data_IF_983501924595
#
_entry.id   IF_983501924595
#
_cell.length_a   1.000
_cell.length_b   1.000
_cell.length_c   1.000
_cell.angle_alpha   90.00
_cell.angle_beta   90.00
_cell.angle_gamma   90.00
#
_symmetry.space_group_name_H-M   'P 1'
#
loop_
_entity.id
_entity.type
_entity.pdbx_description
1 polymer ?
#
# COMPACT_ATOMS: atom_id res chain seq x y z
N UNK A 1 -16.53 -4.82 -43.84
CA UNK A 1 -15.42 -5.38 -43.04
C UNK A 1 -13.78 -5.28 -44.13
N UNK A 2 -13.12 -5.15 -43.02
CA UNK A 2 -12.85 -3.75 -41.96
C UNK A 2 -10.81 -3.78 -42.10
N UNK A 3 -11.28 -2.40 -42.06
CA UNK A 3 -9.73 -1.84 -41.76
C UNK A 3 -9.16 -1.81 -40.62
N UNK A 4 -8.85 -3.32 -39.54
CA UNK A 4 -8.66 -3.69 -38.61
C UNK A 4 -7.19 -3.03 -38.65
N UNK A 5 -7.48 -1.36 -38.43
CA UNK A 5 -5.55 -0.61 -38.12
C UNK A 5 -4.83 -2.05 -37.60
N UNK A 6 -4.01 -2.29 -38.80
CA UNK A 6 -2.72 -3.30 -38.65
C UNK A 6 -1.46 -2.74 -37.10
N UNK A 7 -1.81 -3.54 -35.79
CA UNK A 7 -1.29 -2.67 -34.84
C UNK A 7 0.27 -3.10 -35.31
N UNK A 8 0.39 -1.85 -35.28
CA UNK A 8 1.97 -1.67 -35.70
C UNK A 8 2.54 -2.47 -34.75
N UNK A 9 3.99 -3.08 -35.59
CA UNK A 9 4.94 -4.52 -34.98
C UNK A 9 5.57 -3.41 -33.95
N UNK A 10 5.75 -2.98 -33.14
CA UNK A 10 7.37 -2.20 -32.66
C UNK A 10 7.48 -3.10 -31.70
N UNK A 11 9.02 -3.76 -32.33
CA UNK A 11 9.67 -4.71 -31.38
C UNK A 11 10.27 -4.15 -30.46
N UNK A 12 10.11 -3.96 -29.36
CA UNK A 12 11.44 -3.79 -28.37
C UNK A 12 11.98 -4.34 -28.30
N UNK A 13 13.56 -4.12 -27.85
CA UNK A 13 14.89 -4.75 -27.72
C UNK A 13 15.05 -4.16 -26.44
N UNK A 14 15.24 -5.05 -25.81
CA UNK A 14 15.94 -5.31 -24.35
C UNK A 14 17.75 -5.38 -24.34
N UNK A 15 18.11 -4.70 -23.56
CA UNK A 15 19.89 -5.47 -23.53
C UNK A 15 19.55 -6.70 -22.82
N UNK A 16 20.94 -7.60 -23.16
CA UNK A 16 20.84 -8.91 -22.93
C UNK A 16 20.52 -9.32 -21.91
N UNK A 17 20.98 -8.34 -21.13
CA UNK A 17 20.69 -8.69 -18.95
C UNK A 17 19.14 -8.90 -18.58
N UNK A 18 18.99 -7.85 -19.26
CA UNK A 18 17.17 -7.56 -19.12
C UNK A 18 16.46 -8.57 -19.83
N UNK A 19 16.77 -9.12 -20.77
CA UNK A 19 15.90 -10.24 -21.92
C UNK A 19 16.23 -11.65 -21.13
N UNK A 20 17.27 -11.85 -20.57
CA UNK A 20 17.46 -13.31 -20.12
C UNK A 20 17.28 -12.64 -18.19
N UNK A 21 16.83 -11.93 -17.40
CA UNK A 21 16.38 -11.64 -16.91
C UNK A 21 14.61 -12.03 -16.32
N UNK A 22 14.07 -11.25 -17.44
CA UNK A 22 12.80 -11.63 -17.97
C UNK A 22 12.29 -12.75 -18.16
N UNK A 23 13.27 -13.77 -18.97
CA UNK A 23 13.07 -15.13 -19.44
C UNK A 23 13.26 -15.87 -18.44
N UNK A 24 13.70 -15.89 -17.17
CA UNK A 24 14.12 -16.23 -15.88
C UNK A 24 13.06 -16.50 -15.22
N UNK A 25 12.33 -15.50 -15.32
CA UNK A 25 11.04 -14.84 -14.19
C UNK A 25 9.62 -15.65 -15.11
N UNK A 26 9.36 -15.21 -16.34
CA UNK A 26 8.43 -16.12 -17.03
C UNK A 26 8.75 -18.01 -16.81
N UNK A 27 9.84 -18.26 -17.01
CA UNK A 27 9.67 -19.58 -16.72
C UNK A 27 9.30 -20.09 -15.29
N UNK A 28 10.03 -18.99 -13.96
CA UNK A 28 9.64 -19.29 -12.96
C UNK A 28 8.18 -19.40 -12.41
N UNK A 29 7.35 -18.52 -13.32
CA UNK A 29 5.77 -18.26 -13.13
C UNK A 29 4.79 -19.29 -14.18
N UNK A 30 6.05 -20.25 -15.48
CA UNK A 30 5.15 -20.60 -16.23
C UNK A 30 4.56 -20.29 -16.96
N UNK A 31 4.74 -19.10 -17.54
CA UNK A 31 4.33 -18.51 -18.34
C UNK A 31 4.97 -17.64 -19.67
N UNK A 32 4.99 -17.49 -21.01
CA UNK A 32 5.70 -17.09 -22.23
C UNK A 32 6.47 -15.57 -21.42
N UNK A 33 7.90 -15.13 -21.81
CA UNK A 33 7.71 -13.76 -21.92
C UNK A 33 7.19 -12.66 -22.20
N UNK A 34 7.11 -12.96 -23.74
CA UNK A 34 6.39 -11.95 -23.96
C UNK A 34 4.58 -12.06 -23.17
N UNK A 35 3.77 -12.82 -22.74
CA UNK A 35 2.72 -12.65 -21.78
C UNK A 35 3.38 -11.96 -20.37
N UNK A 36 4.55 -12.29 -20.18
CA UNK A 36 4.85 -11.53 -18.80
C UNK A 36 5.27 -9.67 -18.94
N UNK A 37 5.98 -10.14 -19.93
CA UNK A 37 6.50 -8.76 -20.33
C UNK A 37 5.15 -7.47 -20.78
N UNK A 38 3.59 -8.22 -21.20
CA UNK A 38 2.35 -7.24 -21.06
C UNK A 38 1.46 -7.46 -20.45
N UNK A 39 2.16 -8.38 -19.10
CA UNK A 39 1.49 -7.76 -17.92
C UNK A 39 2.10 -7.18 -17.14
N UNK A 40 3.69 -6.84 -17.27
CA UNK A 40 4.49 -6.02 -16.69
C UNK A 40 4.05 -4.58 -17.21
N UNK A 41 3.99 -3.94 -18.30
CA UNK A 41 3.54 -3.09 -18.99
C UNK A 41 2.12 -3.05 -18.66
N UNK A 42 1.24 -3.59 -18.69
CA UNK A 42 -0.01 -3.49 -17.95
C UNK A 42 -0.39 -2.82 -16.64
N UNK A 43 0.51 -3.81 -15.95
CA UNK A 43 0.58 -3.42 -14.44
C UNK A 43 1.51 -2.24 -14.43
N UNK A 44 2.28 -1.20 -14.78
CA UNK A 44 2.96 -0.44 -14.93
C UNK A 44 2.13 0.69 -15.51
N UNK A 45 1.27 0.46 -16.27
CA UNK A 45 0.26 1.63 -16.93
C UNK A 45 -0.63 1.75 -15.83
N UNK A 46 -1.24 0.76 -15.18
CA UNK A 46 -2.14 0.62 -14.04
C UNK A 46 -1.71 1.56 -13.03
N UNK A 47 -0.04 0.86 -12.71
CA UNK A 47 0.44 1.73 -11.33
C UNK A 47 0.92 2.94 -11.20
N UNK A 48 1.32 3.55 -12.53
CA UNK A 48 1.30 4.61 -13.37
C UNK A 48 0.35 5.85 -13.10
N UNK A 49 -0.38 6.35 -11.99
CA UNK A 49 -1.21 7.41 -11.77
C UNK A 49 -2.22 7.28 -11.24
N UNK A 50 -2.41 5.69 -11.45
CA UNK A 50 -4.20 5.29 -10.58
C UNK A 50 -3.91 5.06 -8.88
N UNK A 51 -4.79 5.34 -8.11
CA UNK A 51 -4.39 4.77 -7.37
C UNK A 51 -5.02 3.35 -7.16
N UNK A 52 -4.60 2.64 -7.27
CA UNK A 52 -5.11 1.49 -7.36
C UNK A 52 -6.53 0.86 -6.74
N UNK A 53 -7.03 0.40 -7.01
CA UNK A 53 -8.51 -0.23 -6.48
C UNK A 53 -8.21 -0.70 -4.95
N UNK A 54 -7.24 -1.89 -4.98
CA UNK A 54 -6.73 -2.52 -4.19
C UNK A 54 -5.94 -2.21 -2.97
N UNK A 55 -5.06 -0.75 -3.72
CA UNK A 55 -4.37 0.03 -2.51
C UNK A 55 -5.40 1.07 -1.73
N UNK A 56 -6.40 1.52 -2.53
CA UNK A 56 -7.13 2.42 -2.06
C UNK A 56 -8.10 1.90 -1.12
N UNK A 57 -8.67 0.47 -1.21
CA UNK A 57 -9.06 -0.15 -0.63
C UNK A 57 -8.45 -0.82 0.85
N UNK A 58 -7.14 -0.58 0.79
CA UNK A 58 -6.52 -1.07 1.72
C UNK A 58 -6.29 -0.08 2.91
N UNK A 59 -6.00 0.99 1.99
CA UNK A 59 -5.85 2.23 2.94
C UNK A 59 -7.02 3.00 3.44
N UNK A 60 -8.22 2.55 3.14
CA UNK A 60 -9.50 3.30 3.16
C UNK A 60 -9.61 2.02 4.78
N UNK A 61 -9.54 0.47 4.43
CA UNK A 61 -9.83 -0.49 5.58
C UNK A 61 -9.15 0.23 6.56
N UNK A 62 -7.54 0.12 6.51
CA UNK A 62 -6.59 0.42 7.41
C UNK A 62 -6.74 1.77 8.37
N UNK A 63 -7.29 2.83 7.74
CA UNK A 63 -7.15 4.36 7.87
C UNK A 63 -8.93 4.11 9.14
N UNK A 64 -10.07 3.12 8.29
CA UNK A 64 -10.89 3.29 9.30
C UNK A 64 -10.90 2.17 10.62
N UNK A 65 -10.33 1.59 9.77
CA UNK A 65 -9.92 0.59 11.40
C UNK A 65 -9.31 1.25 12.86
N UNK A 66 -7.76 2.25 12.29
CA UNK A 66 -7.42 2.83 13.19
C UNK A 66 -8.40 4.34 13.79
N UNK A 67 -9.03 4.81 12.66
CA UNK A 67 -9.93 5.74 13.47
C UNK A 67 -10.80 4.98 14.80
N UNK A 68 -11.21 4.05 14.00
CA UNK A 68 -12.45 2.96 15.13
C UNK A 68 -11.91 3.46 16.52
N UNK A 69 -10.36 2.74 16.13
CA UNK A 69 -9.39 2.21 18.13
C UNK A 69 -9.61 3.50 18.72
N UNK A 70 -9.01 4.65 17.65
CA UNK A 70 -8.84 5.92 18.37
C UNK A 70 -10.08 6.41 18.98
N UNK A 71 -10.81 6.30 18.15
CA UNK A 71 -12.38 7.17 18.78
C UNK A 71 -12.79 6.35 19.89
N UNK A 72 -12.62 4.65 20.04
CA UNK A 72 -12.90 3.55 21.18
C UNK A 72 -11.96 4.05 22.11
N UNK A 73 -11.09 4.02 22.09
CA UNK A 73 -10.04 5.02 23.21
C UNK A 73 -10.72 5.90 24.05
N UNK A 74 -11.19 6.74 23.63
CA UNK A 74 -11.45 8.73 23.70
C UNK A 74 -12.75 8.18 24.16
N UNK A 75 -13.79 6.88 23.84
CA UNK A 75 -14.91 6.83 24.46
C UNK A 75 -14.73 6.05 25.82
N UNK A 76 -14.02 4.94 25.88
CA UNK A 76 -14.03 4.61 27.17
C UNK A 76 -13.39 5.07 27.89
N UNK A 77 -12.55 6.24 28.00
CA UNK A 77 -11.60 7.26 28.91
C UNK A 77 -12.98 8.19 29.43
N UNK A 78 -14.09 8.27 28.76
CA UNK A 78 -15.62 9.14 28.86
C UNK A 78 -16.34 8.08 29.66
N UNK A 79 -16.39 7.37 29.08
CA UNK A 79 -17.31 5.99 30.11
C UNK A 79 -16.76 6.19 31.68
N UNK A 80 -15.96 6.00 31.59
CA UNK A 80 -14.78 6.00 32.93
C UNK A 80 -15.18 7.45 33.80
N UNK A 81 -15.37 8.51 32.93
CA UNK A 81 -14.94 9.80 33.30
C UNK A 81 -16.27 10.65 33.01
N UNK A 82 -17.46 10.60 33.18
CA UNK A 82 -18.12 10.94 32.68
C UNK A 82 -18.38 12.38 32.33
N UNK A 83 -17.68 12.98 33.14
CA UNK A 83 -17.52 14.82 33.50
C UNK A 83 -16.41 14.95 32.96
N UNK A 84 -15.81 14.53 31.57
CA UNK A 84 -14.97 14.62 30.97
C UNK A 84 -15.35 15.12 29.84
N UNK A 85 -15.19 16.25 28.91
CA UNK A 85 -15.56 16.03 27.60
C UNK A 85 -14.70 15.67 26.81
N UNK A 86 -15.15 15.36 25.59
CA UNK A 86 -14.37 14.76 24.23
C UNK A 86 -13.06 15.06 24.15
N UNK A 87 -12.77 16.35 24.10
CA UNK A 87 -11.40 17.36 23.88
C UNK A 87 -10.32 16.43 25.14
N UNK A 88 -10.79 16.76 26.56
CA UNK A 88 -10.48 16.30 27.75
C UNK A 88 -10.01 14.68 27.07
N UNK A 89 -10.90 14.27 26.70
CA UNK A 89 -10.50 12.92 26.77
C UNK A 89 -9.58 12.40 25.78
N UNK A 90 -9.37 13.10 24.58
CA UNK A 90 -8.46 12.72 23.32
C UNK A 90 -7.32 13.49 24.00
N UNK A 91 -7.09 14.80 24.73
CA UNK A 91 -5.95 14.72 25.52
C UNK A 91 -4.94 13.76 26.48
N UNK A 92 -6.41 13.35 27.20
CA UNK A 92 -5.67 11.37 27.72
C UNK A 92 -5.15 10.80 26.89
N UNK A 93 -5.52 10.35 26.08
CA UNK A 93 -5.62 9.54 25.16
C UNK A 93 -3.96 9.78 24.22
N UNK A 94 -4.29 10.73 23.82
CA UNK A 94 -2.95 11.20 23.19
C UNK A 94 -1.21 11.01 24.09
N UNK A 95 -1.74 11.32 25.77
CA UNK A 95 -0.50 11.32 26.40
C UNK A 95 0.03 10.22 26.28
N UNK A 96 -1.47 9.13 27.13
CA UNK A 96 -1.16 8.00 27.50
C UNK A 96 -0.68 6.98 27.11
N UNK A 97 -1.35 6.93 25.43
CA UNK A 97 -1.95 5.60 24.72
C UNK A 97 -1.32 6.13 23.77
N UNK A 98 -1.90 6.86 22.28
CA UNK A 98 -0.98 7.00 21.24
C UNK A 98 0.38 7.40 21.43
N UNK A 99 1.04 8.74 22.11
CA UNK A 99 2.43 8.63 22.61
C UNK A 99 2.82 7.21 22.77
N UNK A 100 2.92 6.85 23.66
CA UNK A 100 3.77 5.52 23.89
C UNK A 100 3.77 4.49 22.67
N UNK A 101 2.39 4.48 21.85
CA UNK A 101 2.34 3.66 20.91
C UNK A 101 3.12 4.09 19.69
N UNK A 102 3.22 4.90 19.70
CA UNK A 102 3.99 5.80 18.18
C UNK A 102 6.01 5.78 18.69
N UNK A 103 5.91 5.81 20.18
CA UNK A 103 7.12 5.49 20.42
C UNK A 103 7.50 3.98 20.33
N UNK A 104 7.00 3.31 20.39
CA UNK A 104 7.04 1.42 20.31
C UNK A 104 6.96 1.34 18.84
N UNK A 105 6.31 1.99 17.83
CA UNK A 105 6.39 1.62 16.61
C UNK A 105 7.77 2.09 16.21
N UNK A 106 8.10 4.19 16.37
CA UNK A 106 9.49 3.92 16.21
C UNK A 106 10.80 3.66 16.49
N UNK A 107 10.58 2.85 17.55
CA UNK A 107 11.97 1.63 18.07
C UNK A 107 11.59 0.45 17.53
N UNK A 108 10.54 -0.20 17.37
CA UNK A 108 10.31 -1.49 16.06
C UNK A 108 11.01 -1.07 14.76
N UNK A 109 10.71 0.18 14.06
CA UNK A 109 11.37 0.39 12.94
C UNK A 109 12.69 0.87 12.70
N UNK A 110 13.10 1.24 13.78
CA UNK A 110 14.53 1.40 14.38
C UNK A 110 15.58 0.12 14.28
N UNK A 111 14.91 -0.68 14.59
CA UNK A 111 15.30 -2.06 14.72
C UNK A 111 15.10 -2.65 13.30
N UNK A 112 14.23 -2.44 12.36
CA UNK A 112 14.05 -3.22 10.88
C UNK A 112 15.40 -2.34 10.20
N UNK A 113 16.08 -1.12 10.38
CA UNK A 113 16.45 -0.42 9.72
C UNK A 113 15.87 0.63 8.87
N UNK A 114 14.91 0.94 9.43
CA UNK A 114 13.53 1.55 8.70
C UNK A 114 14.14 3.08 9.25
N UNK A 115 15.07 3.57 8.79
CA UNK A 115 15.32 5.01 9.55
C UNK A 115 14.69 5.99 8.73
N UNK A 116 13.62 7.03 9.55
CA UNK A 116 13.07 8.07 8.46
C UNK A 116 14.38 9.22 7.96
#
# INVERSE_FOLDING_TARGET
MSDLKRAKQTQFRLSNSLDHALEKEADRRGVSKNELAKKFVIAALTDAGTSTFKSDTHIRHSASANYILIYLSVFFIMQQNPSLSEEQATKIANEFIFSKATSRVQALLQQLGIEE
#
